data_IF_810220580886
#
_entry.id   IF_810220580886
#
_cell.length_a   1.000
_cell.length_b   1.000
_cell.length_c   1.000
_cell.angle_alpha   90.00
_cell.angle_beta   90.00
_cell.angle_gamma   90.00
#
_symmetry.space_group_name_H-M   'P 1'
#
loop_
_entity.id
_entity.type
_entity.pdbx_description
1 polymer ?
#
# COMPACT_ATOMS: atom_id res chain seq x y z
N UNK A 1 12.96 -29.73 17.36
CA UNK A 1 13.46 -28.77 18.37
C UNK A 1 14.31 -27.78 18.15
N UNK A 2 13.50 -26.44 17.73
CA UNK A 2 14.58 -24.92 17.93
C UNK A 2 13.65 -24.07 18.47
N UNK A 3 13.34 -23.58 19.63
CA UNK A 3 13.10 -22.85 20.22
C UNK A 3 13.49 -21.43 19.61
N UNK A 4 12.39 -20.55 18.86
CA UNK A 4 12.70 -19.05 18.70
C UNK A 4 12.02 -18.21 19.25
N UNK A 5 12.22 -17.68 20.75
CA UNK A 5 12.05 -16.80 21.35
C UNK A 5 12.11 -15.84 20.55
N UNK A 6 10.90 -14.80 20.40
CA UNK A 6 10.83 -13.88 19.91
C UNK A 6 9.33 -13.20 19.98
N UNK A 7 8.90 -12.84 20.43
CA UNK A 7 7.24 -12.56 19.87
C UNK A 7 7.51 -11.87 18.66
N UNK A 8 6.69 -12.10 17.42
CA UNK A 8 6.51 -11.04 16.34
C UNK A 8 5.93 -9.90 16.84
N UNK A 9 6.65 -9.05 16.68
CA UNK A 9 6.44 -7.60 16.52
C UNK A 9 4.82 -7.47 15.96
N UNK A 10 3.68 -7.38 16.25
CA UNK A 10 2.81 -7.35 16.28
C UNK A 10 2.54 -6.74 14.73
N UNK A 11 2.57 -7.40 13.25
CA UNK A 11 2.59 -6.27 12.67
C UNK A 11 0.85 -5.74 12.95
N UNK A 12 1.02 -4.14 12.90
CA UNK A 12 -0.17 -3.64 12.98
C UNK A 12 -0.99 -3.94 11.32
N UNK A 13 -2.02 -4.49 11.53
CA UNK A 13 -2.74 -4.27 9.87
C UNK A 13 -3.04 -3.05 9.46
N UNK A 14 -2.69 -2.15 8.32
CA UNK A 14 -3.23 -0.90 8.04
C UNK A 14 -4.67 -1.44 6.95
N UNK A 15 -5.64 -0.61 7.52
CA UNK A 15 -7.14 -1.04 6.93
C UNK A 15 -6.90 -0.84 5.03
N UNK A 16 -7.43 -1.49 4.55
CA UNK A 16 -7.63 -1.15 3.38
C UNK A 16 -8.54 -0.04 2.80
N UNK A 17 -8.81 0.30 1.50
CA UNK A 17 -9.47 0.94 1.02
C UNK A 17 -11.01 0.91 1.31
N UNK A 18 -12.19 1.59 1.36
CA UNK A 18 -13.85 1.65 2.09
C UNK A 18 -13.96 0.18 0.76
N UNK A 19 -13.97 0.72 -0.24
CA UNK A 19 -14.15 0.19 -1.75
C UNK A 19 -12.91 -0.55 -2.24
N UNK A 20 -12.76 -1.43 -3.21
CA UNK A 20 -12.08 -1.79 -4.44
C UNK A 20 -10.61 -2.47 -3.82
N UNK A 21 -9.28 -2.38 -3.62
CA UNK A 21 -8.21 -3.56 -3.51
C UNK A 21 -7.09 -2.68 -3.82
N UNK A 22 -6.47 -3.05 -2.84
CA UNK A 22 -4.86 -2.32 -3.31
C UNK A 22 -3.27 -3.38 -4.16
N UNK A 23 -2.94 -2.60 -4.73
CA UNK A 23 -1.71 -3.38 -5.43
C UNK A 23 -0.11 -3.14 -4.93
N UNK A 24 0.87 -3.34 -3.65
CA UNK A 24 1.71 -3.05 -3.39
C UNK A 24 2.69 -2.44 -4.51
N UNK A 25 3.05 -1.46 -3.89
CA UNK A 25 4.47 -1.22 -5.57
C UNK A 25 5.85 -0.66 -4.48
N UNK A 26 5.98 -0.11 -3.48
CA UNK A 26 6.96 -0.13 -2.74
C UNK A 26 6.62 0.32 -1.33
N UNK A 27 7.54 0.27 -0.65
CA UNK A 27 7.82 0.60 0.83
C UNK A 27 8.52 1.26 0.52
N UNK A 28 8.44 2.74 1.90
CA UNK A 28 9.62 3.46 1.78
C UNK A 28 10.85 3.20 2.63
N UNK A 29 12.35 3.89 2.38
CA UNK A 29 13.54 2.87 2.99
C UNK A 29 13.27 3.03 4.59
N UNK A 30 12.76 4.17 5.25
CA UNK A 30 11.92 3.69 6.74
C UNK A 30 10.94 3.02 7.51
N UNK A 31 10.17 2.37 6.16
CA UNK A 31 9.42 1.33 6.38
C UNK A 31 8.04 2.20 6.51
N UNK A 32 7.90 3.08 6.98
CA UNK A 32 7.21 3.99 7.23
C UNK A 32 5.57 4.18 6.42
N UNK A 33 5.72 4.35 5.06
CA UNK A 33 4.88 4.82 3.94
C UNK A 33 4.98 3.30 3.05
N UNK A 34 3.52 3.18 2.43
CA UNK A 34 3.47 2.39 0.86
C UNK A 34 3.37 2.81 0.53
N UNK A 35 3.77 3.34 -1.03
CA UNK A 35 3.07 3.61 -2.26
C UNK A 35 2.04 2.23 -3.11
N UNK A 36 1.12 2.19 -2.67
CA UNK A 36 -0.03 0.91 -3.59
C UNK A 36 -0.74 1.70 -5.10
N UNK A 37 -0.97 1.04 -5.73
CA UNK A 37 -1.93 1.29 -6.80
C UNK A 37 -3.38 0.96 -6.38
N UNK A 38 -3.99 1.98 -5.87
CA UNK A 38 -5.34 1.28 -5.69
C UNK A 38 -6.45 1.85 -6.66
N UNK A 39 -7.24 0.67 -6.66
CA UNK A 39 -8.27 0.29 -7.88
C UNK A 39 -9.86 0.10 -7.20
N UNK A 40 -10.74 1.07 -8.02
CA UNK A 40 -12.34 1.00 -7.61
C UNK A 40 -13.02 -0.13 -7.78
N UNK A 41 -12.25 -0.74 -8.92
CA UNK A 41 -13.23 -2.41 -8.98
C UNK A 41 -13.08 -3.10 -7.85
N UNK A 42 -13.80 -4.18 -7.73
CA UNK A 42 -14.20 -5.52 -7.40
C UNK A 42 -13.46 -6.27 -7.47
N UNK A 43 -12.49 -6.72 -8.49
CA UNK A 43 -11.45 -7.55 -8.90
C UNK A 43 -10.31 -7.18 -9.25
N UNK A 44 -9.38 -8.04 -9.59
CA UNK A 44 -8.39 -7.93 -10.73
C UNK A 44 -8.82 -8.36 -12.35
N UNK A 45 -10.00 -8.63 -12.08
CA UNK A 45 -10.34 -9.19 -13.51
C UNK A 45 -11.58 -8.38 -14.37
N UNK A 46 -11.86 -7.10 -13.25
CA UNK A 46 -12.85 -6.11 -13.28
C UNK A 46 -12.34 -4.50 -12.55
N UNK A 47 -10.99 -4.22 -12.37
CA UNK A 47 -10.57 -3.45 -12.05
C UNK A 47 -10.89 -2.04 -11.64
N UNK A 48 -11.57 -1.70 -13.12
CA UNK A 48 -11.73 -0.15 -12.99
C UNK A 48 -10.71 0.60 -12.98
N UNK A 49 -11.33 2.08 -12.72
CA UNK A 49 -10.05 3.11 -12.67
C UNK A 49 -8.79 3.13 -11.05
N UNK A 50 -7.64 3.54 -11.69
CA UNK A 50 -6.71 2.90 -10.84
C UNK A 50 -6.06 4.53 -10.28
N UNK A 51 -5.45 4.53 -9.10
CA UNK A 51 -4.56 5.72 -8.54
C UNK A 51 -3.69 5.38 -7.78
N UNK A 52 -2.55 6.28 -7.74
CA UNK A 52 -1.34 5.88 -7.37
C UNK A 52 -1.89 7.07 -5.50
N UNK A 53 -1.35 5.85 -4.57
CA UNK A 53 -1.74 6.40 -2.79
C UNK A 53 -0.47 6.13 -2.43
N UNK A 54 -0.36 7.05 -1.45
CA UNK A 54 0.43 6.95 -0.42
C UNK A 54 -0.03 6.29 1.11
N UNK A 55 0.06 5.26 1.53
CA UNK A 55 -0.50 5.16 2.84
C UNK A 55 0.90 5.31 3.98
N UNK A 56 0.23 5.78 4.99
CA UNK A 56 0.83 6.68 5.94
C UNK A 56 0.92 5.29 7.06
N UNK A 57 1.84 5.84 8.17
CA UNK A 57 2.13 4.81 9.28
C UNK A 57 0.95 4.56 10.13
N UNK A 58 -0.16 5.17 10.39
CA UNK A 58 -1.17 5.07 10.76
C UNK A 58 -2.39 4.75 9.90
N UNK A 59 -2.02 4.34 8.69
CA UNK A 59 -3.31 3.95 7.61
C UNK A 59 -3.87 5.81 7.11
N UNK A 60 -3.23 6.36 7.02
CA UNK A 60 -3.90 7.96 6.14
C UNK A 60 -3.58 7.32 5.00
N UNK A 61 -3.96 8.14 3.99
CA UNK A 61 -3.63 7.81 2.28
C UNK A 61 -4.09 9.05 1.81
N UNK A 62 -3.21 9.30 1.33
CA UNK A 62 -3.16 10.42 0.16
C UNK A 62 -2.88 10.15 -1.36
N UNK A 63 -3.96 10.46 -1.97
CA UNK A 63 -3.72 10.53 -3.69
C UNK A 63 -2.59 11.58 -4.56
N UNK A 64 -1.66 10.56 -4.86
CA UNK A 64 -0.36 11.26 -5.32
C UNK A 64 -0.85 11.97 -7.14
N UNK A 65 -1.33 11.07 -7.92
CA UNK A 65 -2.29 11.50 -9.10
C UNK A 65 -3.06 11.15 -9.23
N UNK A 66 -4.10 11.87 -9.72
CA UNK A 66 -5.21 12.16 -10.70
C UNK A 66 -5.21 10.92 -11.65
N UNK A 67 -4.50 10.24 -12.23
CA UNK A 67 -3.96 9.98 -13.21
C UNK A 67 -3.67 8.23 -13.24
N UNK A 68 -4.63 7.52 -13.72
CA UNK A 68 -4.29 5.63 -13.96
C UNK A 68 -2.49 5.88 -14.44
N UNK A 69 -2.43 6.53 -15.31
CA UNK A 69 -1.03 6.10 -15.71
C UNK A 69 0.04 6.73 -15.18
N UNK A 70 0.36 6.73 -13.92
CA UNK A 70 1.94 6.87 -13.12
C UNK A 70 2.83 5.90 -13.09
N UNK A 71 4.40 6.13 -13.58
CA UNK A 71 5.45 5.57 -13.52
C UNK A 71 5.51 6.26 -11.94
N UNK A 72 6.20 5.33 -11.09
CA UNK A 72 6.63 5.18 -9.48
C UNK A 72 8.05 4.83 -9.87
N UNK A 73 9.09 5.78 -9.72
CA UNK A 73 10.56 5.59 -10.04
C UNK A 73 11.24 5.14 -9.16
N UNK A 74 10.49 5.64 -7.39
CA UNK A 74 11.18 5.10 -6.15
C UNK A 74 11.17 6.40 -5.06
N UNK A 75 11.63 5.76 -4.20
CA UNK A 75 11.80 7.12 -2.61
C UNK A 75 12.94 7.76 -2.84
N UNK A 76 13.12 9.20 -2.56
CA UNK A 76 14.40 10.03 -2.39
C UNK A 76 14.72 10.12 -0.93
N UNK A 77 15.65 10.06 -0.30
CA UNK A 77 15.88 10.09 0.53
C UNK A 77 16.69 12.09 0.74
#
# INVERSE_FOLDING_TARGET
>A
HISANGSPDAAVALAGPATGFDVPLSWSPDGAHLVVRSFEGSSAANPGPSHVIVVGPVGDRQQVSALSDVLVIGWLE
#
